data_IF_941737243714
#
_entry.id   IF_941737243714
#
_cell.length_a   1.000
_cell.length_b   1.000
_cell.length_c   1.000
_cell.angle_alpha   90.00
_cell.angle_beta   90.00
_cell.angle_gamma   90.00
#
_symmetry.space_group_name_H-M   'P 1'
#
loop_
_entity.id
_entity.type
_entity.pdbx_description
1 polymer ?
#
# COMPACT_ATOMS: atom_id res chain seq x y z
N UNK A 1 -22.46 19.68 5.19
CA UNK A 1 -22.40 18.74 4.67
C UNK A 1 -22.63 18.67 2.96
N UNK A 2 -23.23 19.42 2.41
CA UNK A 2 -23.79 19.07 0.95
C UNK A 2 -22.84 20.03 0.22
N UNK A 3 -21.65 21.01 0.44
CA UNK A 3 -20.70 21.51 0.07
C UNK A 3 -19.53 20.67 -0.13
N UNK A 4 -19.17 20.14 0.98
CA UNK A 4 -17.98 19.53 1.25
C UNK A 4 -18.14 17.41 0.56
N UNK A 5 -19.21 17.60 0.13
CA UNK A 5 -20.05 16.32 -0.63
C UNK A 5 -19.68 16.74 -2.43
N UNK A 6 -19.98 18.51 -2.78
CA UNK A 6 -19.51 18.63 -4.15
C UNK A 6 -18.32 19.19 -4.09
N UNK A 7 -17.97 19.43 -3.20
CA UNK A 7 -16.37 19.87 -3.05
C UNK A 7 -15.34 18.07 -4.02
N UNK A 8 -16.06 17.27 -3.05
CA UNK A 8 -15.13 15.98 -3.20
C UNK A 8 -15.79 15.57 -4.41
N UNK A 9 -16.60 15.61 -5.09
CA UNK A 9 -17.09 15.08 -6.48
C UNK A 9 -16.29 15.67 -7.60
N UNK A 10 -16.33 16.88 -7.20
CA UNK A 10 -15.27 17.84 -8.18
C UNK A 10 -13.87 17.23 -8.49
N UNK A 11 -13.59 17.54 -7.14
CA UNK A 11 -11.97 16.95 -7.03
C UNK A 11 -11.57 15.46 -7.58
N UNK A 12 -13.08 14.34 -7.35
CA UNK A 12 -12.76 13.03 -8.30
C UNK A 12 -12.86 12.93 -9.81
N UNK A 13 -13.82 14.28 -10.08
CA UNK A 13 -14.35 14.39 -11.12
C UNK A 13 -12.99 14.79 -12.21
N UNK A 14 -12.16 15.53 -11.68
CA UNK A 14 -10.81 15.87 -12.34
C UNK A 14 -10.07 15.23 -11.94
N UNK A 15 -9.77 14.56 -11.29
CA UNK A 15 -9.12 12.81 -11.53
C UNK A 15 -9.17 12.10 -12.77
N UNK A 16 -10.49 11.58 -12.85
CA UNK A 16 -11.41 10.84 -13.77
C UNK A 16 -10.70 11.62 -15.41
N UNK A 17 -10.97 13.10 -14.95
CA UNK A 17 -10.79 13.39 -16.85
C UNK A 17 -9.09 13.62 -16.79
N UNK A 18 -8.17 13.79 -15.98
CA UNK A 18 -6.68 13.65 -16.03
C UNK A 18 -5.74 12.00 -16.43
N UNK A 19 -7.45 10.89 -16.16
CA UNK A 19 -6.77 9.17 -16.57
C UNK A 19 -7.13 9.32 -18.48
N UNK A 20 -7.81 10.47 -18.42
CA UNK A 20 -8.25 9.76 -20.03
C UNK A 20 -7.22 10.29 -21.22
N UNK A 21 -6.12 11.11 -20.44
CA UNK A 21 -5.29 11.32 -21.51
C UNK A 21 -3.34 10.57 -21.34
N UNK A 22 -3.95 9.35 -20.64
CA UNK A 22 -3.01 8.39 -20.08
C UNK A 22 -2.13 6.73 -21.06
N UNK A 23 -3.07 6.65 -21.80
CA UNK A 23 -2.85 5.55 -23.19
C UNK A 23 -2.23 5.90 -23.79
N UNK A 24 -0.70 5.63 -23.23
CA UNK A 24 0.48 5.68 -24.04
C UNK A 24 0.86 3.78 -23.45
N UNK A 25 1.04 2.99 -24.09
CA UNK A 25 1.87 2.39 -23.90
C UNK A 25 3.10 2.15 -23.82
N UNK A 26 3.25 2.42 -22.31
CA UNK A 26 4.37 3.02 -22.20
C UNK A 26 5.57 1.17 -21.32
N UNK A 27 6.48 1.18 -22.41
CA UNK A 27 7.28 -0.40 -22.20
C UNK A 27 7.86 0.41 -20.34
N UNK A 28 7.55 -0.36 -19.40
CA UNK A 28 7.96 0.03 -17.84
C UNK A 28 9.50 -0.39 -17.84
N UNK A 29 10.25 0.58 -17.88
CA UNK A 29 11.90 0.48 -17.71
C UNK A 29 12.08 0.77 -16.28
N UNK A 30 13.09 -0.10 -15.83
CA UNK A 30 13.43 -0.45 -14.56
C UNK A 30 13.92 0.55 -13.71
N UNK A 31 14.02 1.13 -12.54
CA UNK A 31 13.95 2.65 -11.87
C UNK A 31 15.69 3.20 -12.44
N UNK A 32 15.96 2.19 -12.09
CA UNK A 32 17.67 1.87 -12.94
C UNK A 32 18.03 2.57 -13.69
N UNK A 33 17.32 2.69 -15.13
CA UNK A 33 17.78 2.97 -16.74
C UNK A 33 16.77 3.70 -16.51
N UNK A 34 15.97 4.75 -15.87
CA UNK A 34 15.33 5.90 -16.11
C UNK A 34 16.52 7.49 -16.23
N UNK A 35 16.60 8.21 -16.82
CA UNK A 35 17.36 9.14 -16.95
C UNK A 35 17.12 9.90 -15.65
N UNK A 36 17.78 11.09 -15.21
CA UNK A 36 18.35 11.75 -13.97
C UNK A 36 17.25 12.61 -13.66
N UNK A 37 16.49 13.39 -14.45
CA UNK A 37 15.24 14.14 -13.99
C UNK A 37 13.91 12.86 -14.50
N UNK A 38 13.90 12.18 -14.54
CA UNK A 38 13.39 11.14 -14.72
C UNK A 38 12.88 10.47 -12.85
N UNK A 39 14.24 9.96 -12.72
CA UNK A 39 14.19 9.47 -11.50
C UNK A 39 14.08 10.22 -9.97
N UNK A 40 14.45 11.90 -10.28
CA UNK A 40 13.88 12.44 -9.53
C UNK A 40 12.30 12.91 -9.43
N UNK A 41 11.79 12.31 -10.36
CA UNK A 41 9.88 12.30 -10.45
C UNK A 41 9.73 10.88 -9.49
N UNK A 42 10.27 9.76 -10.20
CA UNK A 42 9.91 8.78 -9.20
C UNK A 42 10.15 8.80 -7.89
N UNK A 43 11.59 9.32 -7.76
CA UNK A 43 11.87 9.52 -5.99
C UNK A 43 10.41 10.60 -5.46
N UNK A 44 9.94 11.21 -5.70
CA UNK A 44 9.92 12.26 -5.38
C UNK A 44 7.77 11.54 -5.20
N UNK A 45 7.66 10.81 -6.23
CA UNK A 45 6.21 9.93 -6.62
C UNK A 45 6.34 9.20 -5.26
N UNK A 46 7.58 8.46 -5.35
CA UNK A 46 7.44 7.66 -4.07
C UNK A 46 7.52 7.86 -2.65
N UNK A 47 7.70 9.00 -2.40
CA UNK A 47 7.67 10.05 -0.97
C UNK A 47 6.44 10.64 -0.73
N UNK A 48 5.51 10.79 -1.97
CA UNK A 48 4.27 11.44 -1.43
C UNK A 48 3.51 9.83 -1.73
N UNK A 49 3.25 9.20 -2.30
CA UNK A 49 2.35 7.88 -2.28
C UNK A 49 2.98 7.43 -1.18
N UNK A 50 4.18 7.16 -0.69
CA UNK A 50 3.99 6.81 0.79
C UNK A 50 3.32 7.10 1.97
N UNK A 51 3.74 8.44 1.52
CA UNK A 51 2.85 9.34 2.76
C UNK A 51 1.59 9.65 3.06
N UNK A 52 0.75 8.73 1.82
CA UNK A 52 -0.42 9.19 1.83
C UNK A 52 -0.80 7.37 1.81
N UNK A 53 0.21 6.27 1.92
CA UNK A 53 0.10 5.21 1.92
C UNK A 53 0.39 4.41 3.51
N UNK A 54 1.31 5.01 4.13
CA UNK A 54 1.84 4.86 5.55
C UNK A 54 0.35 4.90 6.33
N UNK A 55 -0.39 5.98 6.24
CA UNK A 55 -1.64 5.51 7.52
C UNK A 55 -2.44 4.78 7.21
N UNK A 56 -2.84 4.37 6.09
CA UNK A 56 -3.58 3.06 5.69
C UNK A 56 -3.21 1.66 6.22
N UNK A 57 -1.76 1.72 5.69
CA UNK A 57 -0.75 0.38 6.72
C UNK A 57 -0.89 0.22 7.65
N UNK A 58 -0.23 1.22 8.40
CA UNK A 58 -0.52 1.48 10.15
C UNK A 58 -1.74 1.31 10.58
N UNK A 59 -3.13 1.35 10.30
CA UNK A 59 -4.01 1.59 10.71
C UNK A 59 -4.84 -0.14 10.34
N UNK A 60 -4.24 -0.89 9.33
CA UNK A 60 -4.44 -2.26 9.28
C UNK A 60 -3.43 -3.17 10.13
N UNK A 61 -2.21 -2.65 10.33
CA UNK A 61 -1.30 -3.01 11.67
C UNK A 61 -1.51 -3.00 12.94
N UNK A 62 -2.26 -2.18 13.36
CA UNK A 62 -3.32 -2.12 14.62
C UNK A 62 -4.24 -2.55 14.63
N UNK A 63 -4.95 -3.04 13.59
CA UNK A 63 -6.23 -3.39 13.74
C UNK A 63 -5.90 -5.37 13.52
N UNK A 64 -4.75 -5.59 12.97
CA UNK A 64 -4.49 -6.99 13.21
C UNK A 64 -3.84 -7.17 14.14
N UNK A 65 -2.79 -6.29 14.83
CA UNK A 65 -2.55 -6.59 15.81
C UNK A 65 -3.71 -6.78 17.26
N UNK A 66 -4.61 -5.83 17.07
CA UNK A 66 -5.72 -6.00 17.88
C UNK A 66 -6.49 -7.95 18.27
N UNK A 67 -6.73 -8.13 16.48
CA UNK A 67 -7.43 -9.04 16.15
C UNK A 67 -6.74 -10.15 16.52
N UNK A 68 -4.95 -10.09 16.27
CA UNK A 68 -4.62 -11.31 17.08
C UNK A 68 -3.98 -11.58 18.10
N UNK A 69 -4.28 -10.48 19.19
CA UNK A 69 -4.10 -10.30 21.13
C UNK A 69 -5.62 -11.08 21.23
N UNK A 70 -6.39 -10.68 20.73
CA UNK A 70 -7.59 -11.06 20.87
C UNK A 70 -8.15 -12.32 20.55
N UNK A 71 -7.69 -13.06 19.76
CA UNK A 71 -7.57 -14.49 18.82
C UNK A 71 -6.58 -14.81 20.00
N UNK A 72 -5.69 -14.96 20.13
CA UNK A 72 -4.57 -15.42 21.50
C UNK A 72 -5.03 -15.66 22.74
N UNK A 73 -5.58 -14.44 23.21
CA UNK A 73 -6.38 -14.39 24.35
C UNK A 73 -7.33 -15.22 25.05
N UNK A 74 -8.15 -14.86 23.80
CA UNK A 74 -9.66 -15.64 24.26
C UNK A 74 -9.92 -17.25 23.76
N UNK A 75 -8.70 -17.27 23.09
CA UNK A 75 -8.50 -18.91 22.88
C UNK A 75 -7.54 -19.61 24.07
N UNK A 76 -7.32 -18.48 24.88
CA UNK A 76 -5.93 -19.23 25.59
C UNK A 76 -4.82 -19.74 25.24
N UNK A 77 -4.56 -19.49 23.96
CA UNK A 77 -3.61 -19.75 22.80
C UNK A 77 -3.75 -21.28 22.38
N UNK A 78 -4.80 -22.00 21.97
CA UNK A 78 -4.96 -23.01 21.60
C UNK A 78 -4.77 -22.65 19.83
N UNK A 79 -5.26 -21.21 19.71
CA UNK A 79 -5.61 -20.86 18.51
C UNK A 79 -4.18 -19.93 17.95
N UNK A 80 -2.78 -19.93 18.62
CA UNK A 80 -1.24 -19.30 18.62
C UNK A 80 -1.30 -19.35 17.07
N UNK A 81 -1.13 -20.00 16.27
CA UNK A 81 -1.08 -20.10 15.34
C UNK A 81 -1.81 -19.51 14.01
N UNK A 82 -3.21 -19.28 14.63
CA UNK A 82 -3.77 -18.46 13.89
C UNK A 82 -3.96 -17.04 14.25
N UNK A 83 -3.40 -16.65 15.46
CA UNK A 83 -2.91 -15.63 15.99
C UNK A 83 -1.96 -14.99 15.20
N UNK A 84 -1.02 -16.10 14.92
CA UNK A 84 0.64 -15.39 14.37
C UNK A 84 0.41 -15.13 12.77
N UNK A 85 -0.60 -16.12 12.26
CA UNK A 85 -0.82 -15.70 10.79
C UNK A 85 -1.52 -14.49 10.43
N UNK A 86 -2.34 -13.82 11.67
CA UNK A 86 -2.89 -12.93 11.53
C UNK A 86 -2.00 -11.34 11.85
N UNK A 87 -0.93 -11.70 12.79
CA UNK A 87 0.07 -10.74 13.07
C UNK A 87 1.00 -10.68 11.67
N UNK A 88 1.46 -11.45 11.43
CA UNK A 88 2.27 -12.04 9.74
C UNK A 88 1.49 -11.25 9.00
N UNK A 89 0.42 -11.41 8.75
CA UNK A 89 -0.79 -10.67 7.24
C UNK A 89 -0.20 -9.29 7.70
N UNK A 90 -0.28 -9.22 8.63
CA UNK A 90 -0.64 -7.24 9.09
C UNK A 90 0.72 -6.66 9.51
N UNK A 91 1.43 -7.08 9.75
CA UNK A 91 2.54 -6.30 10.61
C UNK A 91 3.57 -6.70 8.85
N UNK A 92 4.19 -7.25 8.47
CA UNK A 92 4.65 -7.43 7.36
C UNK A 92 4.38 -6.95 6.32
N UNK A 93 4.93 -7.37 4.56
CA UNK A 93 4.48 -6.27 3.53
C UNK A 93 5.78 -4.95 3.60
N UNK A 94 5.26 -4.29 2.19
CA UNK A 94 5.89 -3.07 2.08
C UNK A 94 5.22 -1.85 3.29
N UNK A 95 6.20 -1.10 3.42
CA UNK A 95 5.91 -0.06 4.86
C UNK A 95 6.24 1.74 3.86
N UNK A 96 6.44 1.27 2.74
CA UNK A 96 6.87 2.45 2.10
C UNK A 96 6.81 2.03 0.64
N UNK A 97 7.00 3.02 -0.26
CA UNK A 97 6.42 2.65 -1.87
C UNK A 97 7.41 3.02 -2.43
N UNK A 98 8.28 2.04 -2.99
CA UNK A 98 9.86 2.22 -3.37
C UNK A 98 9.31 2.73 -4.81
N UNK A 99 10.33 3.38 -5.51
CA UNK A 99 10.24 3.47 -6.88
C UNK A 99 10.29 2.22 -8.23
N UNK A 100 10.65 1.42 -7.41
CA UNK A 100 10.59 0.04 -8.66
C UNK A 100 9.12 -0.35 -8.61
N UNK A 101 8.18 0.20 -7.72
CA UNK A 101 6.85 -0.54 -7.31
C UNK A 101 6.18 0.60 -8.80
N UNK A 102 6.56 1.89 -8.52
CA UNK A 102 5.97 2.67 -9.75
C UNK A 102 6.57 2.83 -10.62
N UNK A 103 7.69 1.97 -11.06
CA UNK A 103 8.00 1.55 -12.41
C UNK A 103 6.82 -0.48 -12.61
N UNK A 104 6.40 -0.57 -11.69
CA UNK A 104 6.04 -2.15 -11.98
C UNK A 104 7.50 -3.14 -12.12
N UNK A 105 8.44 -2.72 -11.63
CA UNK A 105 9.39 -3.95 -11.87
C UNK A 105 9.12 -4.68 -10.42
N UNK A 106 8.66 -4.29 -8.93
CA UNK A 106 8.32 -4.64 -8.06
C UNK A 106 7.05 -5.01 -7.93
N UNK A 107 6.08 -5.80 -7.13
CA UNK A 107 5.05 -5.94 -6.50
C UNK A 107 4.73 -5.25 -5.38
N UNK A 108 4.03 -4.06 -5.48
CA UNK A 108 3.31 -3.62 -3.65
C UNK A 108 2.70 -4.91 -3.17
N UNK A 109 3.58 -5.54 -1.78
CA UNK A 109 2.91 -6.21 -0.65
C UNK A 109 2.43 -5.47 0.38
N UNK A 110 0.71 -5.54 0.13
CA UNK A 110 0.43 -4.79 1.18
C UNK A 110 0.35 -5.25 2.21
N UNK A 111 -0.05 -6.76 2.71
CA UNK A 111 -0.04 -7.41 3.54
C UNK A 111 1.41 -8.46 3.39
N UNK A 112 1.71 -9.32 4.68
CA UNK A 112 2.61 -10.17 4.69
C UNK A 112 2.07 -11.60 3.93
N UNK A 113 3.21 -12.52 3.68
CA UNK A 113 3.33 -13.63 2.91
C UNK A 113 1.77 -14.51 3.79
N UNK A 114 1.10 -15.05 2.74
CA UNK A 114 -0.11 -16.10 3.36
C UNK A 114 0.49 -17.61 4.28
N UNK A 115 1.76 -17.96 3.50
CA UNK A 115 2.05 -19.00 3.45
C UNK A 115 3.52 -18.58 4.55
N UNK A 116 3.56 -19.38 5.74
CA UNK A 116 3.88 -19.61 6.80
C UNK A 116 4.14 -20.98 6.79
N UNK A 117 4.88 -21.70 6.56
CA UNK A 117 4.93 -22.99 6.74
C UNK A 117 6.06 -23.15 7.80
N UNK A 118 5.52 -23.83 8.79
CA UNK A 118 6.96 -24.16 10.43
C UNK A 118 7.79 -24.26 9.96
#
# INVERSE_FOLDING_TARGET
>A
MEKLSSFLVIVLLVCFLMQVNGSRNVVAKPYSEHSVPAKSGLLVGSVLSSAVYFPFKLAYAVLGGVTSGLTYGITLGREAEAANNIAISSFYGDWYIHPNILTSEEELNFSGPDDVSP
#
